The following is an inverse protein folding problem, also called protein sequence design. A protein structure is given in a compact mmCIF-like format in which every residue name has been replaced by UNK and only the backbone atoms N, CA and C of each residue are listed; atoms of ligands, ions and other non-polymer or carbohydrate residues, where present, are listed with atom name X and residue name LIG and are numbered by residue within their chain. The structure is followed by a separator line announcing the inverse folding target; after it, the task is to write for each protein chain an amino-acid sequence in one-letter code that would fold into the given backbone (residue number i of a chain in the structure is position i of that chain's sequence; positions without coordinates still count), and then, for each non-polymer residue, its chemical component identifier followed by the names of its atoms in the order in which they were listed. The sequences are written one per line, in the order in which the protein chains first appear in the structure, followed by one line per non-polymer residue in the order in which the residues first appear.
data_IF_679755848012
#
_entry.id   IF_679755848012
#
_cell.length_a   1.000
_cell.length_b   1.000
_cell.length_c   1.000
_cell.angle_alpha   90.00
_cell.angle_beta   90.00
_cell.angle_gamma   90.00
#
_symmetry.space_group_name_H-M   'P 1'
#
loop_
_entity.id
_entity.type
_entity.pdbx_description
1 polymer ?
#
# COMPACT_ATOMS: atom_id res chain seq x y z
N UNK A 1 -6.38 -8.21 -1.50
CA UNK A 1 -7.63 -8.59 -2.04
C UNK A 1 -7.56 -9.01 -0.51
N UNK A 2 -8.51 -10.10 0.15
CA UNK A 2 -8.86 -10.96 1.38
C UNK A 2 -7.81 -11.72 1.47
N UNK A 3 -6.75 -12.19 2.15
CA UNK A 3 -6.21 -13.55 1.88
C UNK A 3 -6.56 -14.58 3.28
N UNK A 4 -6.83 -14.27 4.43
CA UNK A 4 -7.10 -14.54 5.75
C UNK A 4 -5.52 -14.94 6.59
N UNK A 5 -6.07 -15.40 7.61
CA UNK A 5 -4.65 -15.96 8.63
C UNK A 5 -5.56 -14.44 9.28
N UNK A 6 -3.86 -14.05 10.19
CA UNK A 6 -3.77 -13.31 10.90
C UNK A 6 -2.55 -11.98 10.15
N UNK A 7 -3.29 -10.62 10.62
CA UNK A 7 -2.37 -9.26 10.07
C UNK A 7 -1.25 -9.69 9.54
N UNK A 8 -0.24 -10.23 9.88
CA UNK A 8 1.09 -10.30 9.14
C UNK A 8 0.89 -11.35 7.67
N UNK A 9 0.04 -12.32 8.15
CA UNK A 9 0.27 -12.95 6.74
C UNK A 9 -0.50 -12.24 5.81
N UNK A 10 -1.75 -11.57 6.45
CA UNK A 10 -2.41 -10.94 5.43
C UNK A 10 -1.51 -9.92 4.60
N UNK A 11 -0.85 -9.23 5.18
CA UNK A 11 0.45 -7.97 4.41
C UNK A 11 1.37 -8.09 3.95
N UNK A 12 1.95 -9.68 4.01
CA UNK A 12 3.09 -10.37 3.78
C UNK A 12 2.31 -11.00 2.47
N UNK A 13 1.61 -11.17 2.27
CA UNK A 13 0.86 -11.41 0.83
C UNK A 13 0.84 -10.32 -0.06
N UNK A 14 0.25 -8.96 0.83
CA UNK A 14 0.14 -7.90 -0.43
C UNK A 14 1.35 -7.73 -0.67
N UNK A 15 2.45 -7.76 -0.03
CA UNK A 15 4.13 -7.63 -0.59
C UNK A 15 4.45 -8.59 -1.30
N UNK A 16 4.04 -9.66 -1.23
CA UNK A 16 4.30 -10.50 -2.56
C UNK A 16 3.78 -10.22 -3.60
N UNK A 17 2.25 -10.17 -3.70
CA UNK A 17 1.45 -9.29 -4.81
C UNK A 17 2.17 -8.23 -5.47
N UNK A 18 2.29 -7.16 -4.58
CA UNK A 18 3.39 -6.19 -5.14
C UNK A 18 4.61 -6.49 -5.78
N UNK A 19 5.37 -7.45 -5.52
CA UNK A 19 6.62 -7.56 -5.80
C UNK A 19 6.58 -8.36 -7.00
N UNK A 20 5.36 -9.36 -7.23
CA UNK A 20 4.99 -9.87 -8.77
C UNK A 20 4.65 -9.04 -9.77
N UNK A 21 4.12 -7.67 -9.09
CA UNK A 21 3.87 -6.63 -10.38
C UNK A 21 4.92 -5.68 -10.67
N UNK A 22 5.95 -5.87 -9.43
CA UNK A 22 7.15 -5.19 -10.20
C UNK A 22 7.76 -5.62 -10.96
N UNK A 23 8.21 -7.50 -10.34
CA UNK A 23 8.73 -8.21 -11.53
C UNK A 23 8.17 -8.66 -12.84
N UNK A 24 7.14 -7.67 -13.50
CA UNK A 24 6.50 -8.03 -14.49
C UNK A 24 7.01 -6.48 -15.35
N UNK A 25 6.68 -5.34 -14.67
CA UNK A 25 7.20 -4.34 -15.15
C UNK A 25 8.93 -4.28 -15.55
N UNK A 26 10.12 -4.91 -14.75
CA UNK A 26 11.05 -5.11 -14.84
C UNK A 26 11.30 -6.16 -16.46
N UNK A 27 10.26 -7.11 -16.32
CA UNK A 27 10.58 -7.94 -17.38
C UNK A 27 10.09 -7.55 -18.86
N UNK A 28 9.65 -6.35 -18.79
CA UNK A 28 9.38 -5.44 -20.05
C UNK A 28 10.18 -4.23 -20.67
N UNK A 29 10.70 -4.19 -21.69
CA UNK A 29 11.15 -3.22 -22.34
C UNK A 29 10.98 -2.12 -21.99
N UNK A 30 11.49 -0.94 -21.74
CA UNK A 30 11.12 0.51 -21.49
C UNK A 30 10.35 1.29 -22.83
N UNK A 31 9.23 1.64 -22.52
CA UNK A 31 8.08 2.13 -23.44
C UNK A 31 7.36 1.50 -23.79
N UNK A 32 6.90 -0.10 -23.27
CA UNK A 32 6.19 -1.34 -23.10
C UNK A 32 4.58 -0.54 -22.23
N UNK A 33 3.55 -0.90 -23.14
CA UNK A 33 2.28 -0.47 -22.56
C UNK A 33 1.71 -1.39 -21.36
N UNK A 34 2.18 -2.68 -21.72
CA UNK A 34 1.68 -3.28 -20.22
C UNK A 34 2.43 -2.83 -19.03
N UNK A 35 3.58 -1.85 -18.77
CA UNK A 35 4.27 -1.48 -17.79
C UNK A 35 3.55 -0.51 -16.98
N UNK A 36 2.78 0.56 -17.99
CA UNK A 36 1.38 1.07 -17.15
C UNK A 36 0.76 0.47 -16.73
N UNK A 37 0.42 -0.32 -17.57
CA UNK A 37 -1.42 -1.75 -16.43
C UNK A 37 -0.69 -2.00 -15.36
N UNK A 38 0.69 -2.98 -15.53
CA UNK A 38 1.13 -2.98 -14.23
C UNK A 38 1.53 -2.04 -12.98
N UNK A 39 2.29 -1.03 -13.39
CA UNK A 39 2.28 -0.04 -12.49
C UNK A 39 0.84 0.65 -12.24
N UNK A 40 -0.08 0.59 -12.59
CA UNK A 40 -1.91 1.18 -12.22
C UNK A 40 -2.19 0.13 -11.65
N UNK A 41 -1.91 -1.20 -11.83
CA UNK A 41 -2.49 -1.99 -10.78
C UNK A 41 -1.32 -2.16 -9.20
N UNK A 42 -0.04 -1.82 -9.47
CA UNK A 42 0.58 -1.44 -7.99
C UNK A 42 -0.07 -0.64 -7.29
N UNK A 43 -0.19 0.54 -8.39
CA UNK A 43 -0.63 1.77 -7.21
C UNK A 43 -1.92 1.30 -6.40
N UNK A 44 -3.02 0.37 -7.25
CA UNK A 44 -4.08 0.49 -6.19
C UNK A 44 -4.03 -0.64 -5.06
N UNK A 45 -3.16 -1.84 -5.24
CA UNK A 45 -2.66 -2.46 -4.50
C UNK A 45 -1.65 -1.74 -3.18
N UNK A 46 -1.23 -1.15 -3.37
CA UNK A 46 -0.47 -0.68 -2.41
C UNK A 46 -1.07 0.87 -1.90
N UNK A 47 -1.86 1.39 -2.13
CA UNK A 47 -2.91 2.59 -1.86
C UNK A 47 -3.96 1.85 -0.84
N UNK A 48 -4.34 0.48 -1.02
CA UNK A 48 -5.05 -0.48 0.10
C UNK A 48 -4.82 -1.10 0.89
N UNK A 49 -3.61 -0.99 0.74
CA UNK A 49 -2.42 -1.38 1.97
C UNK A 49 -2.16 -0.65 2.60
N UNK A 50 -1.47 0.22 2.22
CA UNK A 50 -1.27 1.81 3.35
C UNK A 50 -2.02 2.24 3.99
N UNK A 51 -3.27 2.55 3.47
CA UNK A 51 -4.06 2.72 4.23
C UNK A 51 -4.67 1.97 5.38
N UNK A 52 -4.92 0.31 5.15
CA UNK A 52 -4.81 -0.41 5.92
C UNK A 52 -3.82 0.00 7.32
N UNK A 53 -2.61 0.10 6.93
CA UNK A 53 -1.57 -0.13 8.05
C UNK A 53 -1.77 1.25 8.66
N UNK A 54 -2.24 2.04 8.38
CA UNK A 54 -2.35 3.66 8.62
C UNK A 54 -3.54 3.58 9.26
N UNK A 55 -4.76 2.64 9.35
CA UNK A 55 -5.57 2.24 9.89
C UNK A 55 -5.75 2.10 11.61
N UNK A 56 -5.06 0.78 11.19
CA UNK A 56 -5.07 -0.37 12.18
C UNK A 56 -4.06 -1.00 12.15
N UNK A 57 -2.90 -1.00 11.65
CA UNK A 57 -1.36 -1.67 11.99
C UNK A 57 -0.55 -0.62 12.97
N UNK A 58 -0.58 0.37 12.17
CA UNK A 58 0.09 1.64 12.80
C UNK A 58 0.12 2.20 14.33
N UNK A 59 -1.37 2.44 14.31
CA UNK A 59 -2.29 2.19 15.83
C UNK A 59 -1.72 1.26 16.84
N UNK A 60 -1.72 0.32 16.58
CA UNK A 60 -1.29 -1.02 17.05
C UNK A 60 0.27 -1.61 17.51
N UNK A 61 0.71 -1.01 16.63
CA UNK A 61 2.07 -0.78 16.38
C UNK A 61 2.78 -0.11 17.89
N UNK A 62 1.82 1.26 17.88
CA UNK A 62 2.34 2.35 19.15
C UNK A 62 1.54 1.62 20.07
N UNK A 63 0.39 0.80 20.24
CA UNK A 63 0.38 0.45 21.61
C UNK A 63 1.04 -0.70 22.15
N UNK A 64 1.28 -1.28 21.25
CA UNK A 64 1.76 -2.65 21.83
C UNK A 64 3.26 -2.77 21.62
N UNK A 65 4.21 -2.09 21.25
CA UNK A 65 5.63 -1.60 21.30
C UNK A 65 6.32 -0.66 21.39
N UNK A 66 7.53 -0.84 22.44
CA UNK A 66 8.24 0.20 23.32
C UNK A 66 8.37 1.48 22.34
N UNK A 67 9.19 1.13 21.41
CA UNK A 67 9.15 2.22 20.26
C UNK A 67 8.44 2.38 19.59
N UNK A 68 7.07 1.75 19.46
CA UNK A 68 5.86 2.13 18.47
C UNK A 68 6.07 3.49 17.73
N UNK A 69 5.95 4.08 18.57
CA UNK A 69 6.07 5.94 18.14
C UNK A 69 6.46 5.91 16.99
N UNK A 70 8.15 5.95 17.27
CA UNK A 70 8.74 6.35 16.17
C UNK A 70 8.82 5.37 15.44
N UNK A 71 8.64 4.08 15.27
CA UNK A 71 8.28 3.30 14.75
C UNK A 71 7.31 3.78 13.34
N UNK A 72 5.95 3.97 14.02
CA UNK A 72 5.19 4.08 13.48
C UNK A 72 5.07 5.54 11.98
N UNK A 73 5.75 6.42 13.19
CA UNK A 73 6.23 7.86 12.31
C UNK A 73 7.26 7.62 11.33
N UNK A 74 7.91 6.95 10.97
CA UNK A 74 8.98 6.11 10.00
C UNK A 74 8.30 6.01 9.10
N UNK A 75 7.64 4.85 9.39
CA UNK A 75 6.61 4.18 8.10
C UNK A 75 5.65 4.82 7.33
N UNK A 76 4.49 5.69 8.13
CA UNK A 76 4.05 6.72 7.36
C UNK A 76 4.92 8.05 6.69
N UNK A 77 5.97 8.38 7.41
CA UNK A 77 6.54 9.05 6.13
C UNK A 77 7.16 8.29 5.22
N UNK A 78 7.84 7.13 5.14
CA UNK A 78 7.90 5.63 4.16
C UNK A 78 6.74 5.95 3.30
N UNK A 79 5.59 5.98 3.71
CA UNK A 79 3.92 5.92 2.64
C UNK A 79 3.85 7.23 1.83
N UNK A 80 3.71 8.49 2.94
CA UNK A 80 3.29 9.82 2.07
C UNK A 80 5.02 10.21 1.08
N UNK A 81 5.71 9.50 1.14
CA UNK A 81 6.94 9.20 -0.20
C UNK A 81 6.02 8.32 -1.14
N UNK A 82 5.97 7.33 -0.81
CA UNK A 82 5.65 6.40 -2.05
C UNK A 82 4.29 6.75 -2.47
N UNK A 83 3.21 7.53 -1.75
CA UNK A 83 2.27 8.23 -2.16
C UNK A 83 2.15 9.01 -3.02
N UNK A 84 3.61 10.02 -3.51
CA UNK A 84 3.60 11.42 -4.16
C UNK A 84 4.36 10.74 -5.30
N UNK A 85 5.35 9.47 -5.10
CA UNK A 85 5.61 8.72 -6.60
C UNK A 85 4.41 8.29 -7.49
N UNK A 86 3.77 7.58 -6.12
CA UNK A 86 2.57 7.15 -7.37
C UNK A 86 1.52 8.25 -8.15
N UNK A 87 1.35 9.32 -7.50
CA UNK A 87 0.75 10.60 -7.82
C UNK A 87 1.00 11.02 -9.05
N UNK A 88 2.34 11.42 -8.96
CA UNK A 88 3.47 11.86 -10.12
C UNK A 88 3.38 10.63 -11.46
N UNK A 89 3.54 9.18 -11.34
CA UNK A 89 3.07 7.88 -12.14
C UNK A 89 1.95 8.31 -12.75
N UNK A 90 0.70 8.35 -12.16
CA UNK A 90 -0.52 8.68 -12.30
C UNK A 90 -0.68 9.57 -13.55
N UNK A 91 -0.15 10.71 -13.96
CA UNK A 91 -0.02 10.96 -15.19
C UNK A 91 1.26 10.81 -16.13
N UNK A 92 1.97 9.92 -16.04
CA UNK A 92 2.65 9.50 -16.68
C UNK A 92 2.38 8.52 -17.79
N UNK A 93 2.75 8.55 -19.11
CA UNK A 93 2.76 7.19 -20.27
C UNK A 93 4.13 6.28 -19.96
N UNK A 94 4.16 5.02 -20.57
CA UNK A 94 5.01 4.06 -20.36
C UNK A 94 6.15 4.66 -20.92
N UNK A 95 5.89 5.37 -22.02
CA UNK A 95 7.08 6.29 -22.97
C UNK A 95 7.36 7.41 -22.54
N UNK A 96 7.09 7.70 -21.09
CA UNK A 96 7.42 9.16 -21.16
C UNK A 96 8.76 9.05 -20.47
N UNK A 97 9.40 10.23 -20.50
CA UNK A 97 11.08 9.89 -20.59
C UNK A 97 11.07 9.98 -18.37
N UNK A 98 9.78 10.36 -17.84
CA UNK A 98 9.70 10.32 -16.28
C UNK A 98 9.36 9.22 -15.63
N UNK A 99 8.53 8.15 -16.60
CA UNK A 99 7.94 6.94 -15.99
C UNK A 99 9.33 5.65 -15.86
N UNK A 100 10.11 5.95 -16.47
CA UNK A 100 11.05 4.56 -15.82
C UNK A 100 11.79 5.15 -14.49
N UNK A 101 12.00 6.69 -14.38
CA UNK A 101 12.80 7.38 -13.06
C UNK A 101 12.04 7.14 -12.10
N UNK A 102 10.40 7.44 -12.27
CA UNK A 102 9.24 7.43 -11.04
C UNK A 102 9.07 6.16 -10.95
N UNK A 103 8.93 4.96 -11.62
CA UNK A 103 9.05 3.80 -11.31
C UNK A 103 9.94 3.22 -10.55
N UNK A 104 11.38 2.86 -11.16
CA UNK A 104 11.98 2.71 -10.16
C UNK A 104 12.25 3.34 -8.95
N UNK A 105 12.12 4.84 -8.96
CA UNK A 105 12.13 5.15 -7.49
C UNK A 105 11.18 4.66 -6.24
N UNK A 106 10.21 4.36 -6.93
CA UNK A 106 8.64 3.93 -6.51
C UNK A 106 9.01 1.99 -5.92
N UNK A 107 10.00 1.09 -6.63
CA UNK A 107 10.01 0.20 -6.22
C UNK A 107 11.36 0.06 -4.72
N UNK A 108 12.32 1.02 -5.38
CA UNK A 108 13.12 1.36 -3.88
C UNK A 108 12.60 1.24 -2.76
N UNK A 109 11.54 2.40 -2.80
CA UNK A 109 10.99 2.29 -1.58
C UNK A 109 10.34 1.82 -1.18
N UNK A 110 9.31 1.12 -2.33
CA UNK A 110 8.67 -0.17 -1.36
C UNK A 110 9.10 -1.43 -1.12
N UNK A 111 10.47 -1.71 -1.73
CA UNK A 111 11.11 -3.14 -1.73
C UNK A 111 11.71 -3.05 0.18
N UNK A 112 12.61 -1.59 0.22
CA UNK A 112 12.84 -0.51 1.66
C UNK A 112 11.92 -0.99 2.86
N UNK A 113 10.69 -0.44 2.38
CA UNK A 113 9.47 -0.67 3.07
C UNK A 113 9.24 -1.54 3.56
N UNK A 114 8.90 -2.66 2.38
CA UNK A 114 9.01 -4.52 3.23
C UNK A 114 9.74 -4.93 3.29
N UNK A 115 10.98 -4.70 3.20
CA UNK A 115 12.59 -5.53 4.02
C UNK A 115 12.19 -4.79 5.91
N UNK A 116 12.02 -3.80 6.13
CA UNK A 116 12.27 -2.72 7.23
C UNK A 116 10.84 -3.69 8.23
N UNK A 117 9.80 -3.61 7.67
CA UNK A 117 8.53 -4.58 7.81
C UNK A 117 8.74 -6.00 8.50
N UNK A 118 9.24 -6.39 7.47
CA UNK A 118 9.30 -8.50 7.43
C UNK A 118 10.35 -8.51 8.24
N UNK A 119 11.21 -7.80 8.66
CA UNK A 119 12.46 -8.00 9.24
C UNK A 119 12.26 -7.46 10.76
N UNK A 120 11.58 -6.08 10.92
CA UNK A 120 11.98 -5.82 11.92
C UNK A 120 10.40 -5.56 12.82
N UNK A 121 9.55 -4.64 12.44
CA UNK A 121 8.33 -4.72 12.79
C UNK A 121 7.38 -5.85 13.00
N UNK A 122 7.38 -6.61 11.94
CA UNK A 122 5.92 -7.81 12.09
C UNK A 122 6.78 -8.87 13.54
N UNK A 123 8.61 -9.52 13.41
CA UNK A 123 8.83 -9.92 14.20
C UNK A 123 8.47 -9.36 15.68
N UNK A 124 8.41 -8.19 15.77
CA UNK A 124 8.50 -7.19 17.36
C UNK A 124 6.80 -7.78 17.37
N UNK A 125 6.33 -7.08 16.63
CA UNK A 125 4.44 -7.15 16.79
C UNK A 125 4.42 -8.50 17.28
N UNK A 126 4.61 -9.61 16.14
CA UNK A 126 4.49 -11.00 17.10
C UNK A 126 5.00 -11.72 17.95
N UNK A 127 5.96 -10.68 18.46
CA UNK A 127 6.75 -11.18 19.77
C UNK A 127 5.44 -10.72 21.10
N UNK A 128 4.56 -9.11 20.68
CA UNK A 128 4.44 -8.63 21.53
C UNK A 128 2.69 -8.93 21.67
N UNK A 129 2.07 -9.01 21.14
CA UNK A 129 0.59 -9.41 20.74
C UNK A 129 0.28 -11.11 20.85
N UNK A 130 -0.60 -11.26 21.44
CA UNK A 130 -1.52 -12.60 21.26
C UNK A 130 -1.71 -12.79 19.68
N UNK A 131 -2.12 -14.40 19.51
CA UNK A 131 -2.63 -14.73 18.42
C UNK A 131 -4.07 -14.12 17.83
N UNK A 132 -4.64 -14.07 18.98
CA UNK A 132 -5.89 -13.33 18.88
C UNK A 132 -6.04 -12.04 18.92
N UNK A 133 -5.44 -11.10 18.98
CA UNK A 133 -5.15 -9.99 19.08
C UNK A 133 -4.84 -9.22 17.04
N UNK A 134 -3.93 -10.66 16.80
CA UNK A 134 -3.02 -10.53 15.63
C UNK A 134 -4.38 -11.29 14.75
N UNK A 135 -4.86 -11.94 14.89
CA UNK A 135 -6.30 -12.23 13.85
C UNK A 135 -7.29 -11.39 13.83
N UNK A 136 -7.46 -10.58 15.34
CA UNK A 136 -8.98 -9.37 15.06
C UNK A 136 -7.91 -7.95 14.16
N UNK A 137 -6.74 -8.09 14.58
CA UNK A 137 -6.18 -6.52 13.55
C UNK A 137 -6.41 -7.32 11.61
N UNK A 138 -5.88 -8.69 11.65
CA UNK A 138 -6.16 -9.23 9.91
C UNK A 138 -7.25 -8.73 9.54
N UNK A 139 -8.71 -9.09 10.84
CA UNK A 139 -9.63 -9.10 10.01
C UNK A 139 -10.05 -7.25 9.50
N UNK A 140 -9.60 -6.29 11.07
CA UNK A 140 -9.81 -4.86 10.52
C UNK A 140 -8.99 -4.62 9.43
N UNK A 141 -7.93 -4.92 9.15
CA UNK A 141 -7.13 -4.63 7.73
C UNK A 141 -7.97 -5.06 6.74
N UNK A 142 -7.98 -6.48 6.54
CA UNK A 142 -9.41 -7.13 5.33
C UNK A 142 -10.34 -5.77 5.02
N UNK A 143 -10.92 -5.59 6.41
CA UNK A 143 -12.45 -4.49 6.11
C UNK A 143 -11.80 -3.30 5.75
N UNK A 144 -11.10 -2.58 5.98
CA UNK A 144 -10.61 -1.15 5.74
C UNK A 144 -9.88 -1.65 3.77
N UNK A 145 -8.89 -2.43 3.39
CA UNK A 145 -8.84 -2.49 2.24
C UNK A 145 -10.39 -2.59 1.44
N UNK A 146 -11.17 -3.35 2.12
CA UNK A 146 -12.73 -3.56 0.86
C UNK A 146 -12.97 -1.69 0.33
N UNK A 147 -12.79 -1.13 1.20
CA UNK A 147 -13.42 0.67 0.99
C UNK A 147 -12.12 1.75 0.69
N UNK A 148 -11.38 0.78 1.05
CA UNK A 148 -10.30 2.02 0.21
C UNK A 148 -10.20 2.38 -0.54
N UNK A 149 -9.33 3.94 -0.74
CA UNK A 149 -9.11 4.39 -2.24
C UNK A 149 -8.61 3.28 -3.39
N UNK A 150 -8.47 3.21 -4.01
CA UNK A 150 -7.49 3.30 -5.66
C UNK A 150 -6.56 3.97 -6.15
N UNK A 151 -6.69 5.26 -5.81
CA UNK A 151 -5.68 6.56 -6.42
C UNK A 151 -5.15 7.00 -4.55
N UNK A 152 -4.01 7.55 -5.29
CA UNK A 152 -3.14 8.26 -4.33
C UNK A 152 -4.14 9.53 -4.08
N UNK A 153 -3.94 9.88 -3.17
CA UNK A 153 -4.39 11.05 -1.90
C UNK A 153 -3.41 11.70 -1.52
N UNK A 154 -1.94 11.96 -1.86
CA UNK A 154 -1.36 13.15 -0.40
C UNK A 154 -1.64 13.95 0.26
N UNK A 155 -2.52 14.65 0.01
CA UNK A 155 -3.11 15.74 0.87
C UNK A 155 -4.22 15.34 1.75
N UNK A 156 -4.74 14.04 1.86
CA UNK A 156 -5.04 13.30 3.01
C UNK A 156 -4.64 13.16 3.73
N UNK A 157 -5.44 12.99 5.04
CA UNK A 157 -4.55 12.60 6.45
C UNK A 157 -4.59 11.42 6.19
N UNK A 158 -3.19 11.02 6.74
CA UNK A 158 -2.57 9.59 6.93
C UNK A 158 -2.52 9.12 8.50
N UNK A 159 -3.27 9.42 9.02
CA UNK A 159 -3.58 9.10 10.91
C UNK A 159 -5.05 8.96 11.34
N UNK A 160 -5.68 8.57 11.98
CA UNK A 160 -6.78 8.16 12.72
C UNK A 160 -6.75 9.15 13.58
N UNK A 161 -8.36 9.53 13.64
CA UNK A 161 -9.48 9.28 13.01
C UNK A 161 -9.95 9.97 11.76
N UNK A 162 -8.97 10.94 11.25
CA UNK A 162 -9.61 11.80 10.19
C UNK A 162 -9.31 11.09 8.70
N UNK A 163 -8.09 9.83 8.50
CA UNK A 163 -7.89 9.28 7.50
C UNK A 163 -9.57 8.25 7.39
N UNK A 164 -9.36 7.71 8.40
CA UNK A 164 -10.72 6.61 8.25
C UNK A 164 -12.44 7.41 8.03
N UNK A 165 -12.61 8.42 8.39
CA UNK A 165 -13.90 9.16 7.75
C UNK A 165 -13.79 9.70 6.66
N UNK A 166 -12.55 9.82 5.76
CA UNK A 166 -12.43 10.50 4.33
C UNK A 166 -12.13 8.98 3.42
N UNK A 167 -11.71 8.02 3.54
CA UNK A 167 -11.23 6.85 2.39
C UNK A 167 -12.11 6.16 2.00
N UNK A 168 -13.16 5.66 2.96
CA UNK A 168 -14.32 5.91 2.01
C UNK A 168 -15.43 6.19 1.11
N UNK A 169 -15.33 7.31 1.09
CA UNK A 169 -15.83 8.42 0.20
C UNK A 169 -14.94 8.42 -0.76
N UNK A 170 -13.43 9.03 -0.55
CA UNK A 170 -12.33 8.65 -1.66
C UNK A 170 -12.62 7.61 -2.52
N UNK A 171 -12.56 6.36 -1.91
CA UNK A 171 -12.26 5.48 -2.33
C UNK A 171 -13.84 4.53 -3.74
N UNK A 172 -14.89 5.28 -3.08
CA UNK A 172 -16.58 5.32 -4.19
C UNK A 172 -15.94 6.27 -5.57
N UNK A 173 -15.46 7.10 -5.39
CA UNK A 173 -14.85 7.80 -6.12
C UNK A 173 -14.08 7.74 -7.25
N UNK A 174 -12.85 6.78 -6.77
CA UNK A 174 -12.02 6.30 -7.44
C UNK A 174 -12.53 5.07 -8.47
N UNK A 175 -13.08 4.10 -7.78
CA UNK A 175 -13.57 3.09 -8.60
C UNK A 175 -14.50 3.78 -9.66
N UNK A 176 -15.62 4.66 -9.02
CA UNK A 176 -16.47 4.92 -10.41
C UNK A 176 -15.23 5.63 -11.77
N UNK A 177 -14.22 6.21 -11.24
CA UNK A 177 -13.30 6.71 -12.23
C UNK A 177 -12.62 5.71 -13.05
N UNK A 178 -12.22 4.72 -11.72
CA UNK A 178 -11.53 3.48 -12.51
C UNK A 178 -12.46 2.24 -13.93
N UNK A 179 -13.68 2.38 -13.46
CA UNK A 179 -14.61 1.77 -14.02
C UNK A 179 -15.00 2.72 -15.63
N UNK A 180 -14.70 3.59 -15.53
CA UNK A 180 -15.01 4.75 -16.69
C UNK A 180 -13.67 5.11 -17.73
N UNK A 181 -12.42 5.39 -16.85
CA UNK A 181 -11.33 5.03 -17.30
C UNK A 181 -10.72 3.72 -18.14
N UNK A 182 -11.65 2.48 -17.74
CA UNK A 182 -11.12 1.47 -17.74
C UNK A 182 -9.45 0.60 -16.83
N UNK A 183 -8.94 1.56 -16.12
CA UNK A 183 -8.15 1.35 -15.28
C UNK A 183 -8.35 0.19 -14.43
N UNK A 184 -7.21 -0.87 -13.92
CA UNK A 184 -7.51 -1.92 -13.25
C UNK A 184 -8.45 -3.11 -13.51
N UNK A 185 -9.19 -3.06 -14.97
CA UNK A 185 -9.82 -3.84 -15.26
C UNK A 185 -9.00 -5.58 -16.00
N UNK A 186 -7.70 -5.25 -16.05
CA UNK A 186 -6.72 -6.47 -16.39
C UNK A 186 -6.14 -7.51 -15.38
N UNK A 187 -6.52 -6.99 -14.36
CA UNK A 187 -6.52 -8.41 -13.34
C UNK A 187 -6.96 -9.88 -13.37
#
# INVERSE_FOLDING_TARGET
MGHGGNVIDELVTDHREVEELFGRIEALPSGEKDRKLFADQATIELVRHSVAEEEYLYPAVREYLVNGNTMADREIEDHSTAERLMKDLEGCEPDDPGFDRLIGELMTEVRSHIADEEQNLFPQLRAACSEKELDELGDKVRMAKKTAPTRPHPSAPDTPPANKLLAPGAGMVDRLRDALSGRGKHA
#
